data_IF_017701000050
#
_entry.id   IF_017701000050
#
_cell.length_a   1.000
_cell.length_b   1.000
_cell.length_c   1.000
_cell.angle_alpha   90.00
_cell.angle_beta   90.00
_cell.angle_gamma   90.00
#
_symmetry.space_group_name_H-M   'P 1'
#
loop_
_entity.id
_entity.type
_entity.pdbx_description
1 polymer ?
#
# COMPACT_ATOMS: atom_id res chain seq x y z
N UNK A 1 1.31 7.55 -26.43
CA UNK A 1 1.75 8.83 -24.82
C UNK A 1 3.17 9.17 -25.77
N UNK A 2 3.56 10.83 -25.66
CA UNK A 2 3.88 11.38 -25.85
C UNK A 2 4.96 12.07 -24.68
N UNK A 3 6.35 11.63 -24.88
CA UNK A 3 7.10 12.27 -23.64
C UNK A 3 8.18 13.56 -24.26
N UNK A 4 7.66 14.50 -23.85
CA UNK A 4 9.06 15.45 -23.88
C UNK A 4 9.59 15.48 -22.21
N UNK A 5 11.24 15.20 -22.40
CA UNK A 5 11.99 15.93 -21.02
C UNK A 5 12.83 17.23 -21.85
N UNK A 6 12.47 18.32 -20.93
CA UNK A 6 13.91 19.47 -20.91
C UNK A 6 14.22 19.60 -19.64
N UNK A 7 15.36 18.94 -19.65
CA UNK A 7 16.31 19.40 -18.81
C UNK A 7 17.27 20.87 -18.93
N UNK A 8 17.27 21.20 -18.16
CA UNK A 8 17.94 22.92 -18.33
C UNK A 8 19.55 22.37 -18.64
N UNK A 9 19.89 23.68 -19.57
CA UNK A 9 21.17 23.62 -19.63
C UNK A 9 21.93 22.58 -20.72
N UNK A 10 21.32 21.53 -21.66
CA UNK A 10 21.48 20.28 -22.33
C UNK A 10 20.65 20.09 -23.38
N UNK A 11 20.61 19.71 -24.83
CA UNK A 11 19.47 20.23 -25.96
C UNK A 11 18.46 18.87 -25.46
N UNK A 12 17.32 19.72 -25.51
CA UNK A 12 15.75 19.17 -25.28
C UNK A 12 15.75 17.61 -26.39
N UNK A 13 15.43 16.54 -25.29
CA UNK A 13 15.37 15.30 -26.30
C UNK A 13 14.08 14.91 -25.88
N UNK A 14 13.21 14.20 -27.26
CA UNK A 14 11.76 13.83 -27.20
C UNK A 14 11.74 12.61 -27.31
N UNK A 15 11.89 12.19 -26.29
CA UNK A 15 11.27 10.00 -26.63
C UNK A 15 10.43 10.33 -26.89
N UNK A 16 10.09 9.46 -27.78
CA UNK A 16 8.25 9.09 -28.83
C UNK A 16 7.89 7.77 -28.53
N UNK A 17 8.65 6.93 -27.89
CA UNK A 17 7.82 5.64 -27.49
C UNK A 17 8.85 4.88 -26.13
N UNK A 18 8.27 3.95 -25.51
CA UNK A 18 8.88 3.11 -24.45
C UNK A 18 10.00 2.44 -24.66
N UNK A 19 11.17 3.47 -24.89
CA UNK A 19 12.13 2.80 -25.03
C UNK A 19 13.08 2.43 -23.79
N UNK A 20 13.02 1.04 -23.15
CA UNK A 20 13.54 0.57 -22.04
C UNK A 20 15.65 0.90 -22.27
N UNK A 21 15.94 1.96 -21.40
CA UNK A 21 16.65 3.06 -21.16
C UNK A 21 16.88 3.66 -20.01
N UNK A 22 18.33 3.77 -20.03
CA UNK A 22 19.01 3.81 -18.51
C UNK A 22 19.44 5.68 -19.11
N UNK A 23 18.98 6.61 -18.10
CA UNK A 23 19.37 8.12 -18.47
C UNK A 23 19.95 7.98 -17.11
N UNK A 24 21.19 8.73 -17.21
CA UNK A 24 22.05 9.22 -16.46
C UNK A 24 21.62 10.85 -16.06
N UNK A 25 21.41 11.36 -14.71
CA UNK A 25 20.59 12.29 -14.27
C UNK A 25 22.12 12.69 -13.51
N UNK A 26 22.59 14.12 -13.67
CA UNK A 26 23.57 14.60 -12.94
C UNK A 26 22.83 15.44 -11.28
N UNK A 27 23.63 15.46 -10.41
CA UNK A 27 23.55 15.87 -9.13
C UNK A 27 22.83 17.53 -9.30
N UNK A 28 21.23 18.17 -8.57
CA UNK A 28 20.90 19.07 -9.12
C UNK A 28 20.17 19.27 -10.80
N UNK A 29 19.75 18.15 -11.08
CA UNK A 29 19.21 18.25 -13.00
C UNK A 29 17.62 18.34 -11.89
N UNK A 30 16.69 18.64 -12.49
CA UNK A 30 15.04 18.49 -12.40
C UNK A 30 14.50 17.98 -13.66
N UNK A 31 13.92 16.90 -13.49
CA UNK A 31 13.05 16.34 -14.41
C UNK A 31 11.69 17.05 -14.27
N UNK A 32 11.30 17.83 -15.62
CA UNK A 32 10.13 17.86 -15.33
C UNK A 32 9.06 16.57 -16.75
N UNK A 33 8.23 15.92 -16.85
CA UNK A 33 7.60 15.09 -17.38
C UNK A 33 5.83 15.33 -17.57
N UNK A 34 5.28 15.64 -18.69
CA UNK A 34 3.85 16.00 -18.86
C UNK A 34 3.30 14.57 -19.35
N UNK A 35 2.53 14.09 -18.36
CA UNK A 35 1.62 13.12 -18.63
C UNK A 35 0.13 13.70 -19.15
N UNK A 36 0.33 13.32 -20.76
CA UNK A 36 -1.46 13.45 -20.97
C UNK A 36 -2.15 12.07 -20.63
N UNK A 37 -3.13 12.21 -19.92
CA UNK A 37 -4.16 11.33 -19.94
C UNK A 37 -5.04 11.72 -21.27
N UNK A 38 -5.50 10.69 -21.95
CA UNK A 38 -7.01 11.22 -22.43
C UNK A 38 -7.66 10.65 -21.36
N UNK A 39 -9.05 11.27 -20.44
CA UNK A 39 -9.98 11.16 -19.58
C UNK A 39 -10.83 10.41 -20.12
N UNK A 40 -11.42 11.16 -21.16
CA UNK A 40 -12.75 10.01 -22.08
C UNK A 40 -12.46 8.92 -22.55
N UNK A 41 -11.20 8.09 -22.32
CA UNK A 41 -10.53 6.86 -22.86
C UNK A 41 -11.22 5.71 -21.64
N UNK A 42 -10.50 6.51 -20.52
CA UNK A 42 -10.37 5.65 -19.10
C UNK A 42 -11.69 6.11 -18.24
N UNK A 43 -12.17 6.97 -18.33
CA UNK A 43 -13.45 7.42 -17.04
C UNK A 43 -13.95 8.52 -17.66
N UNK A 44 -15.04 7.58 -18.90
CA UNK A 44 -15.99 7.96 -20.21
C UNK A 44 -17.28 9.06 -18.74
N UNK A 45 -17.43 8.61 -17.94
CA UNK A 45 -18.54 8.80 -17.14
C UNK A 45 -17.55 10.31 -15.95
N UNK A 46 -16.21 10.85 -15.75
CA UNK A 46 -16.04 11.60 -14.68
C UNK A 46 -16.09 13.03 -15.82
N UNK A 47 -16.28 14.14 -14.53
CA UNK A 47 -16.61 15.56 -15.08
C UNK A 47 -15.55 16.09 -15.29
N UNK A 48 -14.27 15.60 -15.64
CA UNK A 48 -12.94 15.85 -16.04
C UNK A 48 -12.81 15.62 -17.24
N UNK A 49 -13.52 16.06 -17.94
CA UNK A 49 -12.98 16.36 -19.13
C UNK A 49 -11.66 17.54 -19.81
N UNK A 50 -11.31 16.96 -20.70
CA UNK A 50 -10.11 17.50 -21.37
C UNK A 50 -8.63 16.75 -21.11
N UNK A 51 -7.87 17.16 -22.00
CA UNK A 51 -6.18 17.03 -21.17
C UNK A 51 -5.41 17.83 -20.25
N UNK A 52 -5.32 17.29 -19.22
CA UNK A 52 -4.35 17.87 -18.40
C UNK A 52 -2.97 17.66 -18.72
N UNK A 53 -2.22 18.67 -18.15
CA UNK A 53 -0.70 18.67 -17.44
C UNK A 53 -0.72 18.75 -16.28
N UNK A 54 0.17 17.29 -15.82
CA UNK A 54 0.56 17.26 -14.39
C UNK A 54 2.08 17.38 -14.39
N UNK A 55 2.75 18.64 -14.41
CA UNK A 55 3.78 19.01 -13.76
C UNK A 55 4.69 18.18 -12.14
N UNK A 56 5.69 17.22 -12.62
CA UNK A 56 6.15 16.58 -11.64
C UNK A 56 7.89 17.56 -11.69
N UNK A 57 8.32 17.36 -10.33
CA UNK A 57 9.52 18.32 -10.32
C UNK A 57 10.33 17.60 -9.19
N UNK A 58 11.05 17.06 -9.49
CA UNK A 58 12.20 16.17 -8.64
C UNK A 58 13.49 16.87 -8.48
N UNK A 59 14.48 16.93 -7.61
CA UNK A 59 16.08 16.96 -7.81
C UNK A 59 16.78 16.50 -7.05
N UNK A 60 17.84 15.65 -7.76
CA UNK A 60 18.79 14.59 -6.85
C UNK A 60 18.45 12.94 -7.27
N UNK A 61 18.10 12.99 -8.27
CA UNK A 61 17.47 11.53 -8.39
C UNK A 61 18.31 10.88 -9.50
N UNK A 62 19.85 10.73 -9.22
CA UNK A 62 20.68 9.71 -10.21
C UNK A 62 20.30 8.92 -10.25
N UNK A 63 20.13 7.75 -10.91
CA UNK A 63 20.14 6.15 -10.94
C UNK A 63 19.12 6.09 -10.32
N UNK A 64 17.48 6.44 -10.44
CA UNK A 64 16.43 6.27 -9.37
C UNK A 64 15.66 6.30 -10.84
N UNK A 65 15.15 5.19 -10.68
CA UNK A 65 13.49 4.74 -11.61
C UNK A 65 12.72 5.20 -10.95
N UNK A 66 11.28 6.11 -11.48
CA UNK A 66 10.45 6.64 -10.68
C UNK A 66 9.03 6.34 -11.54
N UNK A 67 8.56 5.10 -10.87
CA UNK A 67 6.65 5.00 -11.61
C UNK A 67 5.76 5.55 -11.10
N UNK A 68 5.11 6.46 -11.86
CA UNK A 68 3.87 7.59 -11.59
C UNK A 68 3.22 6.59 -11.78
N UNK A 69 1.84 6.57 -11.03
CA UNK A 69 0.65 5.75 -11.20
C UNK A 69 -0.62 7.06 -10.57
N UNK A 70 -1.38 7.10 -11.79
CA UNK A 70 -2.89 7.83 -11.76
C UNK A 70 -3.73 7.35 -11.73
N UNK A 71 -4.20 7.60 -10.05
CA UNK A 71 -5.55 6.59 -9.71
C UNK A 71 -6.80 7.48 -9.93
N UNK A 72 -7.64 6.89 -9.88
CA UNK A 72 -9.17 8.30 -9.95
C UNK A 72 -9.01 8.62 -8.04
N UNK A 73 -9.88 9.55 -8.18
CA UNK A 73 -10.16 9.97 -6.66
C UNK A 73 -10.82 9.12 -6.03
N UNK A 74 -10.44 8.34 -5.22
CA UNK A 74 -10.86 7.38 -3.84
C UNK A 74 -12.00 8.11 -3.43
N UNK A 75 -11.80 9.22 -2.48
CA UNK A 75 -12.78 10.01 -1.67
C UNK A 75 -14.37 9.82 -1.99
N UNK A 76 -14.23 9.91 -3.05
CA UNK A 76 -16.27 9.63 -3.60
C UNK A 76 -16.53 8.20 -3.70
N UNK A 77 -15.46 7.18 -3.86
CA UNK A 77 -16.00 5.77 -3.64
C UNK A 77 -17.32 5.51 -2.42
N UNK A 78 -18.61 5.21 -3.42
CA UNK A 78 -19.46 4.82 -2.24
C UNK A 78 -19.52 3.36 -1.96
N UNK A 79 -18.82 3.17 -1.16
CA UNK A 79 -18.47 1.72 -0.29
C UNK A 79 -19.80 0.61 -0.45
N UNK A 80 -21.05 1.65 -0.45
CA UNK A 80 -22.32 0.40 -0.35
C UNK A 80 -22.13 0.11 -1.52
N UNK A 81 -21.80 0.65 -2.91
CA UNK A 81 -21.79 -0.02 -4.07
C UNK A 81 -20.92 -1.11 -4.47
N UNK A 82 -19.76 -1.67 -3.78
CA UNK A 82 -18.92 -2.46 -3.47
C UNK A 82 -19.12 -3.53 -3.95
N UNK A 83 -18.77 -4.42 -4.66
CA UNK A 83 -18.83 -5.95 -4.58
C UNK A 83 -17.39 -6.27 -3.73
N UNK A 84 -17.56 -6.63 -2.66
CA UNK A 84 -16.10 -6.97 -2.03
C UNK A 84 -15.33 -8.02 -2.43
N UNK A 85 -16.04 -8.90 -3.12
CA UNK A 85 -15.38 -10.41 -3.43
C UNK A 85 -14.40 -10.25 -4.86
N UNK A 86 -15.04 -8.92 -5.36
CA UNK A 86 -13.66 -8.45 -6.93
C UNK A 86 -12.71 -7.86 -6.57
N UNK A 87 -13.74 -6.38 -5.46
CA UNK A 87 -12.84 -4.70 -4.86
C UNK A 87 -11.18 -5.80 -4.17
N UNK A 88 -10.58 -4.96 -4.93
CA UNK A 88 -8.92 -5.61 -4.30
C UNK A 88 -8.42 -4.09 -3.87
N UNK A 89 -6.82 -4.56 -3.09
CA UNK A 89 -6.59 -3.09 -2.31
C UNK A 89 -4.93 -3.53 -2.84
N UNK A 90 -3.97 -2.74 -3.30
CA UNK A 90 -2.89 -2.44 -3.79
C UNK A 90 -2.20 -1.90 -3.04
N UNK A 91 -1.63 -2.35 -2.31
CA UNK A 91 -0.36 -1.91 -1.36
C UNK A 91 0.53 -1.47 -1.97
N UNK A 92 1.18 -0.40 -1.89
CA UNK A 92 2.51 0.51 -3.05
C UNK A 92 3.51 0.57 -1.66
N UNK A 93 4.77 -0.64 -1.80
CA UNK A 93 5.40 -0.79 -0.62
C UNK A 93 6.96 -0.16 -1.53
N UNK A 94 7.99 -0.01 -0.61
CA UNK A 94 9.44 0.34 -0.58
C UNK A 94 10.55 -0.65 -1.29
N UNK A 95 9.24 -2.19 -1.01
CA UNK A 95 10.23 -3.36 -1.64
C UNK A 95 9.09 -3.63 -2.75
N UNK A 96 8.19 -2.90 -3.44
CA UNK A 96 7.47 -3.50 -4.19
C UNK A 96 6.07 -3.40 -4.48
N UNK A 97 4.94 -4.30 -5.12
CA UNK A 97 3.65 -3.80 -4.97
C UNK A 97 3.18 -5.22 -4.36
N UNK A 98 2.13 -4.94 -3.30
CA UNK A 98 1.64 -6.23 -3.42
C UNK A 98 -0.28 -6.02 -3.62
N UNK A 99 -0.94 -7.27 -4.19
CA UNK A 99 -2.29 -6.69 -4.46
C UNK A 99 -2.75 -7.95 -3.29
N UNK A 100 -3.97 -7.26 -2.62
CA UNK A 100 -4.62 -8.52 -1.59
C UNK A 100 -5.74 -8.45 -2.14
N UNK A 101 -6.75 -9.48 -2.26
CA UNK A 101 -8.38 -10.06 -2.32
C UNK A 101 -9.12 -10.10 -0.62
N UNK A 102 -10.48 -9.94 -1.17
CA UNK A 102 -10.97 -9.92 0.50
C UNK A 102 -11.85 -10.96 0.73
N UNK A 103 -12.29 -11.33 2.05
CA UNK A 103 -13.24 -12.39 2.21
C UNK A 103 -14.06 -12.23 2.94
N UNK A 104 -15.24 -11.27 2.44
CA UNK A 104 -15.89 -10.62 3.35
C UNK A 104 -17.04 -11.40 3.47
N UNK A 105 -16.85 -12.82 3.01
CA UNK A 105 -18.10 -14.16 3.96
C UNK A 105 -17.93 -14.02 5.24
N UNK A 106 -16.52 -14.30 5.68
CA UNK A 106 -15.73 -14.06 7.43
C UNK A 106 -15.55 -13.21 8.18
N UNK A 107 -15.33 -11.93 7.53
CA UNK A 107 -14.95 -10.73 7.92
C UNK A 107 -15.39 -9.59 7.89
N UNK A 108 -16.67 -9.28 7.12
CA UNK A 108 -17.05 -7.85 6.74
C UNK A 108 -16.74 -6.32 6.97
N UNK A 109 -16.80 -6.76 8.10
CA UNK A 109 -16.50 -5.04 8.94
C UNK A 109 -15.18 -5.03 8.72
N UNK A 110 -13.93 -6.18 8.88
CA UNK A 110 -12.87 -5.79 8.94
C UNK A 110 -12.53 -5.40 7.54
N UNK A 111 -13.03 -5.88 6.03
CA UNK A 111 -12.74 -5.67 4.83
C UNK A 111 -13.13 -4.08 4.87
N UNK A 112 -14.66 -3.56 5.35
CA UNK A 112 -14.98 -2.61 5.01
C UNK A 112 -14.02 -1.49 5.33
N UNK A 113 -13.59 -1.86 6.83
CA UNK A 113 -12.61 -1.10 7.37
C UNK A 113 -11.55 -0.79 7.01
N UNK A 114 -11.16 -1.80 6.27
CA UNK A 114 -9.55 -1.59 5.39
C UNK A 114 -9.71 -0.63 4.51
N UNK A 115 -10.98 -1.23 3.13
CA UNK A 115 -11.03 -0.30 2.44
C UNK A 115 -11.45 0.83 2.37
N UNK A 116 -11.88 1.38 3.68
CA UNK A 116 -12.42 2.76 4.40
C UNK A 116 -11.15 3.15 4.16
N UNK A 117 -10.65 2.94 5.02
CA UNK A 117 -9.21 3.51 5.38
C UNK A 117 -7.96 3.90 4.23
N UNK A 118 -8.14 2.72 3.76
CA UNK A 118 -7.25 2.71 2.14
C UNK A 118 -7.74 3.54 1.28
N UNK A 119 -9.16 4.12 1.01
CA UNK A 119 -9.78 5.31 0.42
C UNK A 119 -9.58 6.58 0.85
N UNK A 120 -9.34 6.44 2.18
CA UNK A 120 -9.17 7.77 3.12
C UNK A 120 -7.82 8.48 3.30
N UNK A 121 -6.62 7.65 2.33
CA UNK A 121 -5.39 7.30 2.54
C UNK A 121 -4.72 7.68 4.00
N UNK A 122 -5.59 6.54 4.82
CA UNK A 122 -4.78 6.90 6.43
C UNK A 122 -3.71 5.63 6.26
N UNK A 123 -3.67 5.09 5.37
CA UNK A 123 -2.21 4.06 4.91
C UNK A 123 -1.19 4.68 4.54
N UNK A 124 -1.23 5.80 4.21
CA UNK A 124 -0.07 6.32 3.23
C UNK A 124 1.46 7.09 3.95
N UNK A 125 2.40 6.14 3.59
CA UNK A 125 3.34 7.05 4.54
C UNK A 125 3.23 5.79 5.77
N UNK A 126 2.46 5.14 5.85
CA UNK A 126 2.64 4.23 7.11
C UNK A 126 3.99 3.23 7.05
N UNK A 127 4.53 2.58 7.96
CA UNK A 127 5.30 1.68 7.85
C UNK A 127 5.17 0.43 8.21
N UNK A 128 5.73 -0.81 7.72
CA UNK A 128 5.87 -1.81 8.25
C UNK A 128 7.43 -2.24 9.14
N UNK A 129 6.45 -1.77 10.61
CA UNK A 129 7.20 -1.41 11.72
C UNK A 129 7.61 -3.38 12.31
N UNK A 130 7.25 -3.99 12.35
CA UNK A 130 7.61 -5.75 13.18
C UNK A 130 7.76 -6.73 12.00
N UNK A 131 8.75 -7.21 12.09
CA UNK A 131 8.99 -8.49 10.95
C UNK A 131 9.65 -9.10 11.23
N UNK A 132 8.89 -10.39 11.55
CA UNK A 132 9.81 -11.60 11.64
C UNK A 132 9.13 -12.69 10.60
N UNK A 133 10.64 -13.18 10.24
CA UNK A 133 10.87 -14.29 8.88
C UNK A 133 10.78 -14.99 9.67
N UNK A 134 9.58 -16.19 8.53
CA UNK A 134 8.88 -17.38 8.99
C UNK A 134 8.12 -16.98 9.59
N UNK A 135 7.42 -15.40 10.20
CA UNK A 135 6.14 -15.33 10.93
C UNK A 135 4.96 -14.59 10.47
N UNK A 136 5.67 -13.27 10.27
CA UNK A 136 4.45 -12.40 9.54
C UNK A 136 5.19 -11.06 9.79
N UNK A 137 4.54 -10.04 8.68
CA UNK A 137 4.85 -8.67 8.67
C UNK A 137 3.97 -7.64 8.92
N UNK A 138 4.01 -7.20 10.17
CA UNK A 138 2.85 -6.45 10.50
C UNK A 138 3.04 -4.66 10.25
N UNK A 139 2.12 -4.04 10.06
CA UNK A 139 2.06 -2.32 9.18
C UNK A 139 0.57 -1.66 9.89
N UNK A 140 0.52 -1.05 9.13
CA UNK A 140 -1.08 -0.26 9.22
C UNK A 140 -0.92 0.55 10.46
N UNK A 141 0.13 1.07 10.85
CA UNK A 141 0.49 1.86 12.49
C UNK A 141 0.46 3.77 12.10
N UNK A 142 -0.23 4.37 12.67
CA UNK A 142 -0.75 5.52 12.01
C UNK A 142 0.72 6.32 13.17
N UNK A 143 1.45 5.93 13.99
CA UNK A 143 2.51 6.31 15.09
C UNK A 143 3.84 5.94 13.93
N UNK A 144 3.67 5.03 12.52
CA UNK A 144 4.73 5.22 11.83
C UNK A 144 5.30 6.21 11.06
N UNK A 145 4.11 7.22 10.75
CA UNK A 145 4.08 8.57 9.37
C UNK A 145 5.38 8.77 9.91
N UNK A 146 5.75 9.93 9.23
CA UNK A 146 6.86 10.86 9.24
C UNK A 146 6.11 11.76 10.23
N UNK A 147 7.18 12.13 11.12
CA UNK A 147 6.79 13.22 11.86
C UNK A 147 5.68 13.35 12.92
N UNK A 148 5.10 11.51 13.12
CA UNK A 148 4.14 11.15 14.28
C UNK A 148 5.31 10.83 15.30
N UNK A 149 4.65 11.41 16.71
CA UNK A 149 5.55 11.57 17.86
C UNK A 149 5.30 10.49 18.90
N UNK A 150 4.21 9.40 18.63
CA UNK A 150 3.81 7.95 18.93
C UNK A 150 4.22 6.72 18.92
N UNK A 151 4.48 5.66 19.51
CA UNK A 151 5.56 4.95 19.18
C UNK A 151 4.96 3.34 18.44
N UNK A 152 5.55 3.08 17.20
CA UNK A 152 5.29 1.93 16.51
C UNK A 152 4.19 0.99 17.68
N UNK A 153 3.58 0.43 16.75
CA UNK A 153 2.43 -0.52 16.93
C UNK A 153 1.63 -0.06 18.32
N UNK A 154 1.30 1.16 18.99
CA UNK A 154 0.22 1.23 19.53
C UNK A 154 -1.10 2.79 18.85
N UNK A 155 -0.32 2.99 17.50
CA UNK A 155 -1.67 4.03 16.92
C UNK A 155 -2.94 3.31 16.72
N UNK A 156 -3.84 3.98 16.21
CA UNK A 156 -5.25 3.54 16.13
C UNK A 156 -5.87 4.87 15.33
N UNK A 157 -7.13 4.44 14.21
CA UNK A 157 -7.75 5.57 13.31
C UNK A 157 -8.11 6.03 14.24
N UNK A 158 -8.90 5.37 15.76
CA UNK A 158 -9.67 6.44 16.31
C UNK A 158 -10.70 5.69 16.63
N UNK A 159 -11.16 4.57 16.43
CA UNK A 159 -12.31 3.77 16.81
C UNK A 159 -11.29 2.15 16.66
N UNK A 160 -11.89 1.40 17.21
CA UNK A 160 -11.99 -0.20 17.37
C UNK A 160 -13.13 -0.78 15.73
N UNK A 161 -12.83 -2.44 15.61
CA UNK A 161 -13.85 -3.06 15.13
C UNK A 161 -13.80 -4.73 15.58
N UNK A 162 -15.33 -4.51 16.29
CA UNK A 162 -15.78 -6.16 16.80
C UNK A 162 -15.10 -6.94 16.30
N UNK A 163 -14.34 -7.98 16.73
CA UNK A 163 -13.93 -9.22 16.33
C UNK A 163 -14.85 -10.23 15.80
N UNK A 164 -13.90 -10.47 14.60
CA UNK A 164 -14.95 -11.27 13.42
C UNK A 164 -13.49 -12.88 13.39
N UNK A 165 -13.50 -12.98 14.23
CA UNK A 165 -12.56 -14.36 14.46
C UNK A 165 -13.50 -15.59 13.45
N UNK A 166 -12.65 -16.17 12.84
CA UNK A 166 -12.92 -17.15 11.62
C UNK A 166 -11.87 -18.30 11.58
N UNK A 167 -12.35 -19.58 10.83
CA UNK A 167 -11.63 -20.34 10.75
C UNK A 167 -10.49 -20.84 9.75
N UNK A 168 -10.72 -19.61 9.08
CA UNK A 168 -9.15 -19.06 7.74
C UNK A 168 -7.97 -19.64 8.45
N UNK A 169 -7.22 -20.30 8.29
CA UNK A 169 -5.91 -20.36 8.36
C UNK A 169 -5.26 -20.19 7.98
N UNK A 170 -4.07 -19.67 9.57
CA UNK A 170 -2.64 -18.02 9.28
C UNK A 170 -1.77 -19.02 8.32
N UNK A 171 -1.75 -18.90 6.82
CA UNK A 171 -1.09 -19.86 6.26
C UNK A 171 0.21 -18.73 5.80
N UNK A 172 0.89 -18.58 4.98
CA UNK A 172 1.87 -17.59 4.08
C UNK A 172 0.88 -17.04 2.93
N UNK A 173 0.64 -15.75 3.08
CA UNK A 173 -0.52 -15.19 2.34
C UNK A 173 -1.28 -14.54 2.65
N UNK A 174 -2.20 -15.25 4.22
CA UNK A 174 -3.01 -14.52 4.56
C UNK A 174 -3.24 -12.83 5.53
N UNK A 175 -3.69 -12.16 5.38
CA UNK A 175 -4.21 -11.03 5.33
C UNK A 175 -4.60 -10.81 7.31
N UNK A 176 -4.51 -10.39 7.96
CA UNK A 176 -5.19 -10.81 9.21
C UNK A 176 -5.19 -9.19 9.99
N UNK A 177 -6.11 -8.84 10.73
CA UNK A 177 -5.75 -7.37 11.95
C UNK A 177 -5.33 -7.94 12.78
N UNK A 178 -4.44 -6.95 13.21
CA UNK A 178 -3.39 -6.76 14.62
C UNK A 178 -4.56 -6.21 15.47
N UNK A 179 -4.10 -6.57 17.14
CA UNK A 179 -5.26 -6.00 17.93
C UNK A 179 -4.19 -6.17 19.08
N UNK A 180 -4.33 -5.30 20.12
CA UNK A 180 -4.27 -5.04 21.64
C UNK A 180 -4.42 -6.13 22.11
N UNK A 181 -4.29 -5.66 23.38
CA UNK A 181 -5.20 -6.52 24.77
C UNK A 181 -6.64 -6.80 24.38
N UNK A 182 -7.40 -7.69 24.56
CA UNK A 182 -8.88 -8.00 24.32
C UNK A 182 -8.38 -8.07 22.52
N UNK A 183 -10.30 -8.60 22.62
CA UNK A 183 -11.03 -9.08 21.54
C UNK A 183 -11.34 -8.24 20.57
N UNK A 184 -11.90 -7.32 20.87
CA UNK A 184 -12.81 -6.02 20.34
C UNK A 184 -11.64 -4.92 19.91
N UNK A 185 -10.61 -4.97 19.80
CA UNK A 185 -9.46 -3.89 19.92
C UNK A 185 -8.60 -3.87 18.82
N UNK A 186 -8.84 -4.23 17.20
CA UNK A 186 -8.57 -4.38 16.62
C UNK A 186 -9.16 -3.04 15.65
N UNK A 187 -7.96 -2.43 15.02
CA UNK A 187 -8.36 -0.87 14.55
C UNK A 187 -7.96 -0.98 13.33
N UNK A 188 -6.74 -0.13 12.88
CA UNK A 188 -6.13 -0.20 11.50
C UNK A 188 -4.95 -1.25 11.42
N UNK A 189 -4.05 -1.49 11.81
CA UNK A 189 -2.65 -2.35 12.24
C UNK A 189 -3.08 -3.81 11.81
N UNK A 190 -2.34 -4.09 10.53
CA UNK A 190 -2.76 -5.47 9.83
C UNK A 190 -1.44 -6.08 9.67
N UNK A 191 -1.20 -7.42 9.77
CA UNK A 191 -0.12 -8.33 9.29
C UNK A 191 -0.54 -9.23 8.15
N UNK A 192 0.70 -9.40 7.38
CA UNK A 192 0.40 -10.50 6.12
C UNK A 192 1.25 -11.50 6.75
N UNK A 193 0.94 -12.59 6.48
CA UNK A 193 1.75 -14.12 7.03
C UNK A 193 2.78 -14.45 6.10
N UNK A 194 3.50 -14.51 6.45
CA UNK A 194 5.12 -15.07 5.55
C UNK A 194 4.96 -16.20 5.96
N UNK A 195 4.78 -17.27 7.13
CA UNK A 195 4.50 -18.68 7.42
C UNK A 195 3.68 -19.11 8.18
N UNK A 196 3.62 -20.68 8.78
CA UNK A 196 2.27 -21.02 9.32
C UNK A 196 2.21 -20.38 10.70
N UNK A 197 1.43 -20.49 11.09
CA UNK A 197 0.93 -19.73 12.89
C UNK A 197 -0.66 -20.47 13.44
N UNK A 198 -0.46 -21.38 13.18
CA UNK A 198 -1.62 -22.24 13.77
C UNK A 198 -2.50 -21.66 14.85
N UNK A 199 -1.66 -21.51 15.99
CA UNK A 199 -1.76 -20.89 17.04
C UNK A 199 -2.71 -19.55 16.90
N UNK A 200 -2.90 -19.02 15.72
CA UNK A 200 -3.69 -17.80 15.56
C UNK A 200 -4.94 -17.72 15.30
N UNK A 201 -5.52 -19.11 14.38
CA UNK A 201 -6.53 -19.70 14.04
C UNK A 201 -7.72 -19.46 15.45
N UNK A 202 -8.71 -18.92 14.40
CA UNK A 202 -10.14 -18.72 15.31
C UNK A 202 -9.75 -17.74 16.61
N UNK A 203 -8.37 -16.78 16.55
CA UNK A 203 -8.22 -15.95 17.44
C UNK A 203 -7.97 -13.91 16.90
N UNK A 204 -7.71 -14.30 15.95
CA UNK A 204 -7.59 -13.50 14.78
C UNK A 204 -8.70 -13.17 13.69
N UNK A 205 -9.30 -12.00 12.87
CA UNK A 205 -10.02 -11.63 12.16
C UNK A 205 -9.05 -11.56 10.78
N UNK A 206 -9.04 -12.81 10.43
CA UNK A 206 -8.09 -12.93 8.86
C UNK A 206 -9.69 -12.59 8.00
N UNK A 207 -9.18 -11.78 7.10
CA UNK A 207 -9.71 -11.20 5.99
C UNK A 207 -9.39 -10.65 4.99
N UNK A 208 -8.28 -10.99 4.69
CA UNK A 208 -7.87 -10.84 2.50
C UNK A 208 -6.72 -11.74 2.22
N UNK A 209 -6.24 -11.97 1.67
CA UNK A 209 -5.07 -13.22 0.93
C UNK A 209 -4.61 -11.89 -0.29
N UNK A 210 -3.37 -12.39 -0.16
CA UNK A 210 -2.19 -11.75 -1.02
C UNK A 210 -2.66 -12.81 -2.52
N UNK A 211 -2.77 -11.82 -3.06
CA UNK A 211 -3.31 -12.40 -4.78
C UNK A 211 -1.90 -12.45 -5.57
N UNK A 212 -1.44 -11.23 -5.72
CA UNK A 212 -0.24 -10.92 -6.33
C UNK A 212 1.07 -10.31 -5.31
N UNK A 213 2.09 -10.23 -5.81
CA UNK A 213 3.41 -9.92 -4.74
C UNK A 213 4.17 -11.20 -3.59
N UNK A 214 3.69 -11.76 -3.44
CA UNK A 214 3.98 -12.89 -2.37
C UNK A 214 5.61 -12.54 -2.49
N UNK A 215 6.35 -12.77 -3.44
CA UNK A 215 7.95 -12.23 -3.83
C UNK A 215 8.32 -10.90 -3.15
N UNK A 216 7.52 -9.92 -3.31
CA UNK A 216 7.63 -8.90 -2.72
C UNK A 216 7.23 -8.70 -1.09
N UNK A 217 6.41 -9.50 -0.50
CA UNK A 217 5.97 -9.87 0.82
C UNK A 217 7.60 -10.57 1.41
N UNK A 218 8.52 -11.46 0.65
CA UNK A 218 9.10 -12.07 0.88
C UNK A 218 10.46 -11.49 1.25
N UNK A 219 10.10 -10.40 0.25
CA UNK A 219 11.82 -9.26 0.23
C UNK A 219 11.27 -8.51 1.83
N UNK A 220 10.28 -8.05 1.96
CA UNK A 220 10.17 -7.15 3.11
C UNK A 220 10.41 -8.06 4.12
N UNK A 221 9.53 -9.16 4.27
CA UNK A 221 10.52 -10.49 5.34
C UNK A 221 12.30 -10.69 5.79
N UNK A 222 12.57 -10.71 4.32
CA UNK A 222 14.25 -10.88 4.22
C UNK A 222 14.85 -9.48 4.68
N UNK A 223 14.61 -8.67 5.21
CA UNK A 223 14.80 -7.41 5.69
C UNK A 223 15.64 -7.59 6.55
N UNK A 224 16.72 -7.31 7.36
CA UNK A 224 17.59 -7.42 8.64
C UNK A 224 16.77 -6.76 9.68
N UNK A 225 16.82 -7.56 10.33
CA UNK A 225 16.20 -6.67 12.00
C UNK A 225 16.96 -7.00 13.43
N UNK A 226 16.57 -5.46 13.91
CA UNK A 226 16.77 -5.58 15.29
C UNK A 226 16.37 -5.72 16.63
N UNK A 227 16.97 -5.93 17.53
CA UNK A 227 15.92 -5.80 19.11
C UNK A 227 15.17 -4.90 18.91
N UNK A 228 13.87 -5.06 19.30
CA UNK A 228 13.10 -3.88 18.99
C UNK A 228 12.58 -3.01 21.09
N UNK A 229 12.09 -2.09 20.86
CA UNK A 229 12.08 -1.57 22.24
C UNK A 229 11.59 -2.65 23.69
N UNK A 230 11.16 -3.88 22.97
CA UNK A 230 10.25 -4.82 23.72
C UNK A 230 11.03 -5.57 23.79
N UNK A 231 12.30 -6.08 23.33
CA UNK A 231 13.52 -7.36 23.43
C UNK A 231 13.47 -7.97 22.13
N UNK A 232 12.03 -8.15 21.50
CA UNK A 232 11.68 -8.93 20.34
C UNK A 232 12.68 -8.75 19.35
N UNK A 233 13.40 -9.40 18.41
CA UNK A 233 14.00 -9.36 17.29
C UNK A 233 13.12 -9.41 16.05
N UNK A 234 12.83 -8.05 15.70
CA UNK A 234 11.49 -7.72 14.90
C UNK A 234 11.63 -6.58 14.50
N UNK A 235 12.50 -5.22 14.71
CA UNK A 235 12.24 -4.10 14.26
C UNK A 235 13.38 -3.79 12.85
N UNK A 236 12.91 -3.57 11.58
CA UNK A 236 13.64 -3.90 10.58
C UNK A 236 14.93 -2.80 10.57
N UNK A 237 15.78 -2.79 10.00
CA UNK A 237 17.50 -1.95 10.19
C UNK A 237 16.95 -0.56 9.35
N UNK A 238 15.69 -0.91 8.11
CA UNK A 238 15.59 0.31 7.13
C UNK A 238 14.28 0.82 7.27
N UNK A 239 13.82 2.00 6.75
CA UNK A 239 12.44 2.20 7.03
C UNK A 239 11.73 1.19 5.62
N UNK A 240 10.65 0.19 6.01
CA UNK A 240 10.02 -0.21 4.71
C UNK A 240 8.50 0.36 4.76
N UNK A 241 8.27 0.86 4.02
CA UNK A 241 7.10 2.06 3.62
C UNK A 241 5.93 1.77 2.93
N UNK A 242 4.91 1.76 3.39
CA UNK A 242 3.46 1.69 2.84
C UNK A 242 3.30 3.22 2.56
N UNK A 243 3.70 3.55 1.17
CA UNK A 243 3.88 4.71 0.69
C UNK A 243 1.80 4.83 -0.04
N UNK A 244 1.62 3.74 -0.23
CA UNK A 244 0.08 4.13 -0.54
C UNK A 244 -0.68 2.84 -0.56
N UNK A 245 -2.10 2.94 0.16
CA UNK A 245 -2.79 1.53 -0.11
C UNK A 245 -4.37 2.42 -1.10
N UNK A 246 -3.67 1.61 -2.33
CA UNK A 246 -5.47 1.88 -3.36
C UNK A 246 -6.50 1.03 -3.72
N UNK A 247 -7.53 1.47 -3.16
CA UNK A 247 -8.73 0.42 -3.86
C UNK A 247 -8.69 0.72 -5.44
N UNK A 248 -9.26 -1.05 -5.72
CA UNK A 248 -9.41 -1.34 -7.02
C UNK A 248 -10.75 -1.72 -7.05
N UNK A 249 -11.58 -0.32 -7.38
CA UNK A 249 -12.61 -0.97 -7.16
C UNK A 249 -13.74 -2.14 -8.01
N UNK A 250 -14.54 -2.70 -8.07
CA UNK A 250 -15.49 -3.55 -8.54
C UNK A 250 -16.53 -3.43 -7.87
N UNK A 251 -17.81 -3.06 -8.79
CA UNK A 251 -19.20 -2.62 -8.38
C UNK A 251 -20.22 -3.50 -8.44
N UNK A 252 -20.99 -3.75 -7.31
CA UNK A 252 -21.75 -4.05 -7.67
C UNK A 252 -23.21 -4.46 -9.04
N UNK A 253 -23.52 -5.13 -9.34
CA UNK A 253 -24.20 -5.13 -10.74
C UNK A 253 -25.38 -4.44 -10.19
#
# INVERSE_FOLDING_TARGET
>A
MEIESAIDGAKSTTLREPVGGTIKVAAGASIRRTITIDTAKYWPEASLRGKRQIALKWVGLTGAEATVRIVSDQHDLDLTKLDYTKTKVRLITSKGEIVIGFLPEVAPRHVENFVKLSKDGFYDGTRFHRVVKGFMVQGGCPNTKRGATGAPGTGSPGWTVRAEFNETKHVKGVVSMARAQGEDTAGSQFFLMHGEAPHLNGKYSAFAMIEQGIDVLDAIADTPVIPSRMGETSMPVEDLWLWAAVVEPNFKE
#
